data_IF_316953784062
#
_entry.id   IF_316953784062
#
_cell.length_a   1.000
_cell.length_b   1.000
_cell.length_c   1.000
_cell.angle_alpha   90.00
_cell.angle_beta   90.00
_cell.angle_gamma   90.00
#
_symmetry.space_group_name_H-M   'P 1'
#
loop_
_entity.id
_entity.type
_entity.pdbx_description
1 polymer ?
#
# COMPACT_ATOMS: atom_id res chain seq x y z
N UNK A 1 4.21 -6.36 -11.88
CA UNK A 1 4.19 -7.58 -11.50
C UNK A 1 2.80 -8.31 -11.98
N UNK A 2 2.95 -9.07 -13.46
CA UNK A 2 1.52 -10.13 -13.58
C UNK A 2 1.55 -11.08 -13.07
N UNK A 3 0.54 -11.78 -12.34
CA UNK A 3 -0.27 -13.09 -11.76
C UNK A 3 0.53 -14.12 -12.08
N UNK A 4 0.65 -14.30 -13.54
CA UNK A 4 1.72 -15.68 -14.56
C UNK A 4 3.47 -15.29 -13.28
N UNK A 5 3.43 -14.18 -13.85
CA UNK A 5 5.49 -14.12 -12.99
C UNK A 5 5.23 -14.79 -11.83
N UNK A 6 4.08 -14.15 -10.38
CA UNK A 6 4.55 -14.53 -9.46
C UNK A 6 4.20 -16.44 -9.09
N UNK A 7 3.26 -16.74 -9.93
CA UNK A 7 3.08 -18.45 -10.21
C UNK A 7 4.69 -18.56 -10.77
N UNK A 8 5.18 -18.36 -11.61
CA UNK A 8 6.17 -19.05 -12.10
C UNK A 8 7.47 -18.89 -11.05
N UNK A 9 7.58 -17.84 -10.68
CA UNK A 9 8.80 -17.38 -9.41
C UNK A 9 8.58 -18.07 -8.30
N UNK A 10 7.20 -18.12 -7.65
CA UNK A 10 7.43 -19.21 -6.80
C UNK A 10 7.52 -20.38 -6.82
N UNK A 11 7.18 -20.84 -8.40
CA UNK A 11 7.56 -22.36 -8.62
C UNK A 11 8.70 -22.97 -8.78
N UNK A 12 9.29 -22.04 -9.48
CA UNK A 12 10.49 -21.74 -9.43
C UNK A 12 11.54 -21.72 -8.08
N UNK A 13 11.24 -20.99 -7.46
CA UNK A 13 11.96 -20.35 -6.36
C UNK A 13 12.29 -21.99 -5.03
N UNK A 14 10.93 -22.60 -5.21
CA UNK A 14 10.66 -23.89 -4.87
C UNK A 14 11.13 -25.35 -5.18
N UNK A 15 12.01 -25.01 -6.20
CA UNK A 15 12.19 -26.01 -7.19
C UNK A 15 11.18 -26.96 -7.70
N UNK A 16 10.02 -26.30 -8.04
CA UNK A 16 9.18 -27.92 -8.48
C UNK A 16 9.39 -27.45 -10.49
N UNK A 17 8.93 -28.55 -10.43
CA UNK A 17 8.42 -28.71 -12.04
C UNK A 17 6.90 -28.28 -12.48
N UNK A 18 6.31 -27.47 -14.17
CA UNK A 18 4.94 -27.43 -14.09
C UNK A 18 4.05 -29.11 -13.53
N UNK A 19 4.48 -30.08 -13.99
CA UNK A 19 4.44 -31.76 -13.58
C UNK A 19 4.05 -31.54 -12.30
N UNK A 20 5.09 -31.64 -11.47
CA UNK A 20 4.96 -31.19 -9.92
C UNK A 20 3.65 -30.57 -8.99
N UNK A 21 3.26 -29.36 -9.81
CA UNK A 21 2.56 -28.26 -9.13
C UNK A 21 1.19 -28.77 -9.87
N UNK A 22 1.40 -28.94 -10.68
CA UNK A 22 0.42 -29.83 -11.62
C UNK A 22 -0.86 -30.49 -10.77
N UNK A 23 -0.07 -31.79 -10.94
CA UNK A 23 -0.75 -32.97 -9.98
C UNK A 23 -1.50 -32.75 -8.05
N UNK A 24 -0.56 -31.83 -7.50
CA UNK A 24 -0.82 -31.09 -6.29
C UNK A 24 -1.78 -30.21 -6.33
N UNK A 25 -1.98 -29.06 -7.10
CA UNK A 25 -2.67 -28.37 -7.32
C UNK A 25 -4.34 -29.27 -7.70
N UNK A 26 -4.01 -30.20 -8.63
CA UNK A 26 -4.81 -30.74 -9.18
C UNK A 26 -5.63 -30.47 -10.45
N UNK A 27 -4.51 -29.49 -11.29
CA UNK A 27 -4.43 -28.88 -12.60
C UNK A 27 -4.41 -29.23 -13.89
N UNK A 28 -4.54 -29.57 -15.09
CA UNK A 28 -3.71 -29.73 -16.16
C UNK A 28 -2.29 -29.18 -16.36
N UNK A 29 -0.98 -29.99 -16.82
CA UNK A 29 -0.05 -28.93 -17.15
C UNK A 29 -0.18 -27.93 -18.72
N UNK A 30 -0.64 -28.12 -19.02
CA UNK A 30 -0.82 -27.34 -20.10
C UNK A 30 -2.12 -25.58 -19.16
N UNK A 31 -2.35 -26.23 -18.78
CA UNK A 31 -3.27 -24.60 -17.89
C UNK A 31 -2.25 -24.15 -17.32
N UNK A 32 -1.62 -25.06 -16.51
CA UNK A 32 -0.67 -23.78 -15.54
C UNK A 32 0.34 -23.03 -16.59
N UNK A 33 0.75 -23.86 -17.18
CA UNK A 33 1.72 -23.25 -18.14
C UNK A 33 1.20 -22.38 -19.01
N UNK A 34 0.19 -21.79 -19.37
CA UNK A 34 -0.27 -21.14 -20.16
C UNK A 34 -0.99 -19.70 -18.66
N UNK A 35 -1.41 -20.20 -17.88
CA UNK A 35 -1.29 -18.85 -16.61
C UNK A 35 0.10 -18.57 -16.12
N UNK A 36 1.02 -19.12 -16.39
CA UNK A 36 2.43 -18.74 -15.93
C UNK A 36 3.11 -17.44 -17.74
N UNK A 37 2.44 -17.74 -18.32
CA UNK A 37 2.72 -16.86 -19.71
C UNK A 37 1.84 -15.98 -19.84
N UNK A 38 0.86 -15.25 -19.11
CA UNK A 38 0.11 -14.54 -18.24
C UNK A 38 -1.49 -14.61 -19.36
N UNK A 39 -1.26 -16.14 -19.88
CA UNK A 39 -2.47 -16.37 -20.45
C UNK A 39 -3.63 -17.20 -20.56
N UNK A 40 -5.00 -16.68 -20.09
CA UNK A 40 -5.81 -17.37 -19.84
C UNK A 40 -6.42 -16.83 -18.24
N UNK A 41 -7.71 -16.78 -18.09
CA UNK A 41 -8.64 -16.34 -16.97
C UNK A 41 -8.73 -17.65 -15.93
N UNK A 42 -7.66 -17.51 -14.92
CA UNK A 42 -7.97 -18.65 -13.57
C UNK A 42 -9.81 -18.12 -12.90
N UNK A 43 -9.99 -19.09 -13.13
CA UNK A 43 -11.20 -18.98 -11.28
C UNK A 43 -10.23 -18.64 -9.90
N UNK A 44 -11.08 -17.91 -9.12
CA UNK A 44 -10.78 -17.79 -7.67
C UNK A 44 -10.09 -19.19 -7.16
N UNK A 45 -10.98 -20.45 -7.37
CA UNK A 45 -10.69 -21.84 -6.92
C UNK A 45 -9.12 -22.28 -7.26
N UNK A 46 -9.27 -21.70 -8.73
CA UNK A 46 -7.60 -22.27 -9.66
C UNK A 46 -6.71 -21.87 -8.33
N UNK A 47 -6.90 -20.27 -8.62
CA UNK A 47 -5.77 -19.88 -7.79
C UNK A 47 -5.67 -20.22 -6.41
N UNK A 48 -6.63 -20.46 -5.68
CA UNK A 48 -6.23 -20.97 -4.41
C UNK A 48 -5.42 -22.91 -3.93
N UNK A 49 -6.20 -22.91 -5.10
CA UNK A 49 -5.51 -25.01 -5.35
C UNK A 49 -3.70 -24.69 -5.65
N UNK A 50 -3.33 -23.41 -6.51
CA UNK A 50 -1.92 -23.04 -7.14
C UNK A 50 -1.43 -22.60 -6.07
N UNK A 51 -1.77 -21.57 -5.47
CA UNK A 51 -1.22 -21.36 -3.66
C UNK A 51 -1.02 -22.35 -3.21
N UNK A 52 -1.96 -23.06 -2.71
CA UNK A 52 -1.90 -24.42 -1.70
C UNK A 52 -1.01 -24.85 -2.20
N UNK A 53 -0.90 -25.20 -3.36
CA UNK A 53 0.05 -26.29 -3.53
C UNK A 53 2.00 -25.50 -3.73
N UNK A 54 1.87 -24.57 -4.18
CA UNK A 54 3.04 -24.19 -3.90
C UNK A 54 3.57 -23.36 -2.28
N UNK A 55 2.68 -23.42 -1.49
CA UNK A 55 2.84 -23.82 -0.26
C UNK A 55 2.67 -21.58 0.26
N UNK A 56 1.68 -21.28 -0.80
CA UNK A 56 1.39 -19.95 -0.08
C UNK A 56 -0.37 -19.90 -0.16
N UNK A 57 -0.97 -18.53 0.53
CA UNK A 57 -2.09 -18.66 0.63
C UNK A 57 -3.04 -17.01 -0.21
N UNK A 58 -3.93 -18.11 -0.39
CA UNK A 58 -4.72 -16.57 -1.66
C UNK A 58 -5.71 -15.43 -0.64
N UNK A 59 -5.20 -14.16 -0.83
CA UNK A 59 -5.72 -13.15 -0.22
C UNK A 59 -6.82 -12.50 -1.41
N UNK A 60 -7.89 -12.69 -1.38
CA UNK A 60 -8.68 -11.53 -2.07
C UNK A 60 -9.77 -10.72 -1.36
N UNK A 61 -9.43 -9.39 -1.57
CA UNK A 61 -9.98 -8.62 -1.11
C UNK A 61 -10.91 -7.25 -2.27
N UNK A 62 -11.83 -7.13 -1.52
CA UNK A 62 -12.88 -6.07 -2.15
C UNK A 62 -12.70 -4.97 -1.59
N UNK A 63 -12.12 -3.44 -2.00
CA UNK A 63 -12.78 -2.36 -1.28
C UNK A 63 -12.98 -1.37 -1.73
N UNK A 64 -13.54 0.40 -1.17
CA UNK A 64 -13.48 0.68 -1.44
C UNK A 64 -12.63 1.67 -2.63
N UNK A 65 -12.92 2.09 -3.44
CA UNK A 65 -12.32 2.62 -4.23
C UNK A 65 -11.59 3.78 -3.87
N UNK A 66 -10.13 4.13 -3.43
CA UNK A 66 -9.65 5.24 -2.83
C UNK A 66 -9.84 6.41 -3.36
N UNK A 67 -10.56 6.96 -2.50
CA UNK A 67 -11.47 8.59 -3.12
C UNK A 67 -10.26 9.38 -4.01
N UNK A 68 -10.47 9.64 -5.17
CA UNK A 68 -9.72 10.25 -6.04
C UNK A 68 -8.35 10.91 -5.11
N UNK A 69 -6.85 11.06 -5.48
CA UNK A 69 -6.12 11.65 -4.64
C UNK A 69 -6.93 13.38 -4.65
N UNK A 70 -7.21 13.70 -3.56
CA UNK A 70 -7.56 14.97 -3.59
C UNK A 70 -6.50 16.08 -2.97
N UNK A 71 -6.72 17.18 -3.68
CA UNK A 71 -5.44 18.38 -3.74
C UNK A 71 -5.30 18.39 -2.17
N UNK A 72 -3.92 18.15 -1.20
CA UNK A 72 -3.83 18.49 -0.30
C UNK A 72 -3.81 19.70 0.52
N UNK A 73 -4.92 20.16 0.92
CA UNK A 73 -5.16 21.43 1.48
C UNK A 73 -3.80 21.66 2.16
N UNK A 74 -3.64 20.17 2.89
CA UNK A 74 -2.67 20.45 4.57
C UNK A 74 -0.77 20.71 4.04
N UNK A 75 -0.53 20.27 1.99
CA UNK A 75 0.66 20.76 1.40
C UNK A 75 0.62 22.22 1.24
N UNK A 76 -0.33 22.21 0.87
CA UNK A 76 -0.58 24.35 0.50
C UNK A 76 -0.12 24.64 1.89
N UNK A 77 -1.03 24.35 2.77
CA UNK A 77 -0.37 25.03 4.42
C UNK A 77 0.35 25.29 5.04
N UNK A 78 1.33 23.85 4.74
CA UNK A 78 2.67 23.68 5.41
C UNK A 78 3.59 23.82 4.18
N UNK A 79 3.43 24.73 3.31
CA UNK A 79 4.31 25.00 2.39
C UNK A 79 4.98 26.63 2.75
N UNK A 80 5.74 26.61 2.55
CA UNK A 80 6.74 28.20 2.93
C UNK A 80 6.73 28.57 4.60
N UNK A 81 6.21 27.50 5.17
CA UNK A 81 5.86 27.61 6.89
C UNK A 81 7.26 27.70 8.06
N UNK A 82 8.30 28.23 8.13
CA UNK A 82 9.15 28.44 8.95
C UNK A 82 9.26 27.75 10.02
N UNK A 83 7.97 28.02 10.95
CA UNK A 83 7.72 26.75 11.94
C UNK A 83 7.54 25.73 11.79
N UNK A 84 6.78 25.15 10.73
CA UNK A 84 6.72 23.96 10.25
C UNK A 84 7.86 23.43 10.22
N UNK A 85 9.18 24.09 9.66
CA UNK A 85 10.51 23.58 9.15
C UNK A 85 11.16 23.48 10.78
N UNK A 86 10.67 24.04 11.54
CA UNK A 86 11.57 23.88 13.05
C UNK A 86 11.08 22.75 13.35
N UNK A 87 9.56 22.60 13.73
CA UNK A 87 9.24 21.63 14.65
C UNK A 87 9.41 20.34 13.81
N UNK A 88 9.18 19.88 12.21
CA UNK A 88 10.04 18.86 11.58
C UNK A 88 11.44 18.19 12.28
N UNK A 89 11.87 19.00 12.14
CA UNK A 89 13.58 19.29 12.72
C UNK A 89 13.77 19.11 13.95
N UNK A 90 12.90 19.00 14.62
CA UNK A 90 12.55 18.73 16.21
C UNK A 90 12.22 17.35 16.24
N UNK A 91 11.17 17.29 15.30
CA UNK A 91 10.41 15.96 15.74
C UNK A 91 10.88 14.59 15.21
N UNK A 92 11.58 15.05 13.95
CA UNK A 92 12.37 14.00 13.01
C UNK A 92 13.41 13.50 13.80
N UNK A 93 14.25 14.24 14.49
CA UNK A 93 15.37 13.58 15.57
C UNK A 93 16.11 12.52 14.55
N UNK A 94 16.42 11.37 14.65
CA UNK A 94 16.89 10.41 13.67
C UNK A 94 16.40 10.06 12.64
N UNK A 95 14.79 10.54 12.51
CA UNK A 95 14.26 9.76 11.55
C UNK A 95 13.88 11.26 10.25
N UNK A 96 13.69 10.64 8.99
CA UNK A 96 13.58 11.65 8.26
C UNK A 96 12.74 12.48 8.12
N UNK A 97 13.29 13.55 7.65
CA UNK A 97 12.36 14.78 7.72
C UNK A 97 11.04 14.96 6.48
N UNK A 98 11.62 14.60 5.35
CA UNK A 98 10.81 14.15 4.42
C UNK A 98 9.31 12.91 5.11
N UNK A 99 9.75 12.12 5.50
CA UNK A 99 8.63 11.43 6.19
C UNK A 99 7.76 12.15 7.48
N UNK A 100 8.52 12.23 7.94
CA UNK A 100 8.12 13.26 9.06
C UNK A 100 6.85 14.80 8.65
N UNK A 101 7.14 15.60 7.40
CA UNK A 101 6.73 16.25 6.95
C UNK A 101 5.20 15.69 6.11
N UNK A 102 5.75 14.53 5.86
CA UNK A 102 4.20 13.91 4.80
C UNK A 102 3.56 13.18 6.15
N UNK A 103 4.06 12.89 7.21
CA UNK A 103 2.88 12.60 8.07
C UNK A 103 2.01 13.42 8.51
N UNK A 104 3.04 14.89 9.04
CA UNK A 104 2.37 16.14 9.41
C UNK A 104 1.12 16.53 8.08
N UNK A 105 1.38 16.77 6.98
CA UNK A 105 0.34 16.97 5.82
C UNK A 105 -0.31 15.91 5.60
N UNK A 106 -0.52 14.62 6.23
CA UNK A 106 -1.63 13.32 6.01
C UNK A 106 -2.46 13.60 7.55
N UNK A 107 -1.90 14.21 8.49
CA UNK A 107 -2.60 14.41 9.82
C UNK A 107 -3.54 15.36 9.79
N UNK A 108 -3.06 16.54 8.58
CA UNK A 108 -3.94 17.89 8.76
C UNK A 108 -5.24 17.33 7.65
N UNK A 109 -4.83 16.59 6.58
CA UNK A 109 -5.21 16.55 5.31
C UNK A 109 -6.96 15.64 5.99
N UNK A 110 -6.22 14.72 7.02
CA UNK A 110 -6.97 12.94 7.95
C UNK A 110 -7.87 14.41 9.07
N UNK A 111 -7.62 15.45 8.89
CA UNK A 111 -8.85 16.86 10.04
C UNK A 111 -9.68 16.93 9.39
N UNK A 112 -9.96 17.03 7.96
CA UNK A 112 -10.92 17.37 7.26
C UNK A 112 -12.02 16.48 7.45
N UNK A 113 -11.64 15.48 7.95
CA UNK A 113 -12.94 14.53 7.64
C UNK A 113 -13.81 14.18 8.92
N UNK A 114 -12.98 15.03 10.23
CA UNK A 114 -13.29 15.36 11.58
C UNK A 114 -14.49 16.25 11.55
N UNK A 115 -13.16 17.39 10.96
CA UNK A 115 -13.85 18.70 10.78
C UNK A 115 -15.17 19.08 9.76
N UNK A 116 -15.69 18.14 9.05
CA UNK A 116 -16.04 17.83 7.93
C UNK A 116 -16.64 19.75 6.44
N UNK A 117 -14.87 19.70 6.99
CA UNK A 117 -14.38 21.71 6.10
C UNK A 117 -12.95 20.79 6.05
N UNK A 118 -12.09 21.30 4.68
CA UNK A 118 -11.06 21.68 5.03
C UNK A 118 -10.28 22.02 6.00
N UNK A 119 -9.00 21.99 6.25
CA UNK A 119 -8.36 22.51 7.33
C UNK A 119 -7.56 23.98 7.16
N UNK A 120 -7.45 25.02 7.87
CA UNK A 120 -7.51 26.07 7.22
C UNK A 120 -6.40 26.41 8.41
N UNK A 121 -5.01 27.53 8.52
CA UNK A 121 -4.12 28.12 8.92
C UNK A 121 -4.15 27.89 10.39
N UNK A 122 -5.62 28.27 11.08
CA UNK A 122 -5.81 28.27 12.12
C UNK A 122 -5.36 26.96 12.43
N UNK A 123 -6.25 25.51 11.83
CA UNK A 123 -6.11 24.42 12.73
C UNK A 123 -4.51 24.00 12.54
N UNK A 124 -4.15 24.23 11.41
CA UNK A 124 -2.54 24.11 11.30
C UNK A 124 -1.82 24.97 12.66
N UNK A 125 -1.98 25.86 12.85
CA UNK A 125 -1.47 26.49 14.18
C UNK A 125 -1.63 25.81 15.45
N UNK A 126 -2.91 25.47 15.49
CA UNK A 126 -3.36 24.78 16.95
C UNK A 126 -2.55 23.03 16.75
N UNK A 127 -1.94 22.54 15.79
CA UNK A 127 -1.87 21.34 15.89
C UNK A 127 -0.53 21.69 15.63
N UNK A 128 0.65 22.19 15.29
CA UNK A 128 2.28 22.62 16.01
C UNK A 128 2.21 22.87 17.35
N UNK A 129 1.67 23.86 17.82
CA UNK A 129 1.00 23.84 19.05
C UNK A 129 0.89 22.90 20.02
N UNK A 130 0.59 21.67 19.92
CA UNK A 130 -0.54 20.80 20.25
C UNK A 130 1.15 19.43 20.19
N UNK A 131 2.14 19.36 19.10
CA UNK A 131 3.24 18.59 18.92
C UNK A 131 4.23 19.39 19.79
N UNK A 132 4.20 20.58 19.55
CA UNK A 132 5.20 21.32 20.03
C UNK A 132 4.94 21.13 22.20
N UNK A 133 3.88 20.80 22.49
CA UNK A 133 4.07 20.53 23.84
C UNK A 133 3.68 18.91 24.16
N UNK A 134 4.18 18.37 23.05
CA UNK A 134 4.53 16.97 23.05
C UNK A 134 5.97 16.02 22.94
N UNK A 135 6.92 17.59 23.18
CA UNK A 135 7.93 16.96 22.62
C UNK A 135 9.17 17.80 23.67
#
# INVERSE_FOLDING_TARGET
MELGEVLRDRRKAAGRTIASVAVDAGLSVPYIANLENGRGNPTVSALDRLATALGAQLEVRIADEPPPPQPSVGADLVSGVDRVNELVATLAGTRSRATTRRHLIATLDSLALLLGRPPTPTDLTRLLDLLQLAT
#
